data_IF_962723082111
#
_entry.id   IF_962723082111
#
_cell.length_a   1.000
_cell.length_b   1.000
_cell.length_c   1.000
_cell.angle_alpha   90.00
_cell.angle_beta   90.00
_cell.angle_gamma   90.00
#
_symmetry.space_group_name_H-M   'P 1'
#
loop_
_entity.id
_entity.type
_entity.pdbx_description
1 polymer ?
#
# COMPACT_ATOMS: atom_id res chain seq x y z
N UNK A 1 -17.63 15.55 5.47
CA UNK A 1 -16.70 15.52 3.92
C UNK A 1 -17.02 14.26 2.94
N UNK A 2 -17.94 15.18 2.26
CA UNK A 2 -18.71 13.82 1.47
C UNK A 2 -18.01 13.58 0.40
N UNK A 3 -17.04 12.34 0.56
CA UNK A 3 -16.24 11.62 -0.85
C UNK A 3 -17.52 11.98 -1.57
N UNK A 4 -17.08 12.27 -3.37
CA UNK A 4 -17.91 11.98 -4.04
C UNK A 4 -18.52 10.95 -4.57
N UNK A 5 -19.59 10.33 -5.28
CA UNK A 5 -19.82 8.60 -5.87
C UNK A 5 -18.92 8.11 -6.22
N UNK A 6 -18.55 9.25 -7.55
CA UNK A 6 -17.59 8.78 -8.51
C UNK A 6 -16.02 8.84 -8.14
N UNK A 7 -15.40 9.07 -6.75
CA UNK A 7 -14.21 8.84 -6.10
C UNK A 7 -14.32 7.25 -5.36
N UNK A 8 -15.79 6.98 -4.91
CA UNK A 8 -15.70 5.94 -4.62
C UNK A 8 -15.64 4.82 -5.38
N UNK A 9 -16.31 4.98 -6.55
CA UNK A 9 -15.91 3.98 -7.76
C UNK A 9 -15.18 3.85 -8.36
N UNK A 10 -14.28 4.96 -8.59
CA UNK A 10 -12.91 4.79 -9.08
C UNK A 10 -12.12 3.93 -8.19
N UNK A 11 -11.80 4.22 -7.05
CA UNK A 11 -11.19 3.63 -5.80
C UNK A 11 -11.62 2.27 -5.65
N UNK A 12 -12.52 1.70 -5.74
CA UNK A 12 -12.79 0.61 -6.04
C UNK A 12 -12.00 -0.26 -6.79
N UNK A 13 -12.42 0.37 -8.56
CA UNK A 13 -11.76 -0.20 -9.31
C UNK A 13 -10.32 -0.19 -8.49
N UNK A 14 -9.52 0.79 -8.94
CA UNK A 14 -7.84 0.99 -8.32
C UNK A 14 -7.78 -0.41 -7.56
N UNK A 15 -8.75 -0.12 -6.41
CA UNK A 15 -8.54 -1.50 -5.74
C UNK A 15 -8.22 -3.00 -6.13
N UNK A 16 -9.38 -3.11 -6.87
CA UNK A 16 -9.56 -4.53 -7.40
C UNK A 16 -8.86 -4.64 -8.27
N UNK A 17 -8.29 -3.95 -9.12
CA UNK A 17 -7.45 -3.92 -10.58
C UNK A 17 -5.37 -4.30 -9.85
N UNK A 18 -5.57 -3.58 -8.89
CA UNK A 18 -4.10 -4.14 -8.04
C UNK A 18 -4.15 -4.96 -6.19
N UNK A 19 -5.29 -5.68 -6.24
CA UNK A 19 -5.71 -6.19 -5.38
C UNK A 19 -4.63 -7.20 -4.92
N UNK A 20 -4.01 -7.09 -3.24
CA UNK A 20 -2.67 -8.10 -3.17
C UNK A 20 -3.23 -9.34 -2.39
N UNK A 21 -2.92 -10.49 -2.61
CA UNK A 21 -3.61 -11.66 -1.81
C UNK A 21 -2.84 -11.73 -0.08
N UNK A 22 -3.56 -11.26 0.68
CA UNK A 22 -2.81 -10.92 1.92
C UNK A 22 -1.83 -12.09 2.43
N UNK A 23 -2.95 -13.22 1.75
CA UNK A 23 -2.12 -15.12 2.41
C UNK A 23 -0.64 -15.06 1.79
N UNK A 24 -0.49 -14.30 0.59
CA UNK A 24 0.86 -14.49 0.11
C UNK A 24 1.61 -13.34 0.82
N UNK A 25 1.36 -12.10 1.64
CA UNK A 25 2.33 -11.36 2.29
C UNK A 25 2.30 -11.74 4.01
N UNK A 26 4.19 -11.86 4.24
CA UNK A 26 4.41 -11.94 5.76
C UNK A 26 4.23 -10.61 5.90
N UNK A 27 4.22 -9.92 6.92
CA UNK A 27 4.59 -9.09 7.76
C UNK A 27 5.67 -9.37 8.86
N UNK A 28 6.99 -8.23 9.14
CA UNK A 28 7.43 -8.56 9.97
C UNK A 28 7.39 -7.78 11.47
N UNK A 29 8.00 -8.15 12.64
CA UNK A 29 8.03 -6.99 13.33
C UNK A 29 8.62 -6.44 13.91
N UNK A 30 9.83 -6.53 12.84
CA UNK A 30 11.22 -6.06 13.56
C UNK A 30 11.52 -4.52 12.93
N UNK A 31 11.16 -4.58 11.60
CA UNK A 31 11.47 -3.69 10.50
C UNK A 31 10.15 -2.38 10.37
N UNK A 32 10.08 -1.47 11.59
CA UNK A 32 9.17 -0.85 11.40
C UNK A 32 9.62 0.95 11.38
N UNK A 33 9.28 1.65 10.44
CA UNK A 33 9.44 3.27 10.41
C UNK A 33 7.85 3.48 10.43
N UNK A 34 7.96 4.83 11.69
CA UNK A 34 6.66 5.66 11.49
C UNK A 34 7.13 7.21 11.16
N UNK A 35 6.36 7.22 10.11
CA UNK A 35 6.30 8.81 9.63
C UNK A 35 5.12 9.69 9.96
N UNK A 36 4.99 11.25 9.40
CA UNK A 36 4.25 11.66 9.81
C UNK A 36 2.61 11.22 9.23
N UNK A 37 3.49 10.26 7.61
CA UNK A 37 1.92 10.44 6.15
C UNK A 37 1.72 8.62 6.81
N UNK A 38 2.42 8.02 7.74
CA UNK A 38 1.78 6.96 8.28
C UNK A 38 2.90 5.45 8.81
N UNK A 39 2.36 4.24 9.05
CA UNK A 39 3.72 3.38 9.18
C UNK A 39 3.87 2.11 7.92
N UNK A 40 5.61 2.58 8.02
CA UNK A 40 5.55 1.42 6.80
C UNK A 40 6.17 -0.11 7.64
N UNK A 41 6.07 -0.72 7.54
CA UNK A 41 6.46 -2.28 7.93
C UNK A 41 6.93 -3.37 6.99
N UNK A 42 8.45 -3.28 6.91
CA UNK A 42 9.04 -4.72 6.02
C UNK A 42 8.11 -5.58 6.00
N UNK A 43 8.12 -6.93 5.06
CA UNK A 43 7.81 -8.09 4.93
C UNK A 43 8.35 -8.13 3.75
N UNK A 44 7.27 -9.55 3.11
CA UNK A 44 8.02 -11.07 2.35
C UNK A 44 5.91 -10.76 1.99
N UNK A 45 6.62 -10.69 0.48
CA UNK A 45 5.11 -11.11 -0.49
C UNK A 45 5.69 -12.02 -1.55
N UNK A 46 5.23 -13.39 -1.90
CA UNK A 46 4.78 -14.15 -2.46
C UNK A 46 4.29 -13.95 -3.87
N UNK A 47 5.20 -13.89 -4.27
CA UNK A 47 4.52 -14.03 -6.29
C UNK A 47 3.70 -14.67 -6.80
N UNK A 48 3.12 -15.01 -7.91
CA UNK A 48 2.06 -16.10 -7.94
C UNK A 48 2.84 -17.64 -8.57
N UNK A 49 4.28 -17.16 -9.41
CA UNK A 49 5.21 -18.06 -9.89
C UNK A 49 5.92 -18.42 -8.72
N UNK A 50 5.68 -18.30 -7.50
CA UNK A 50 6.68 -18.86 -6.25
C UNK A 50 7.79 -17.78 -5.78
N UNK A 51 8.21 -16.95 -6.29
CA UNK A 51 9.17 -16.17 -5.94
C UNK A 51 8.69 -15.39 -4.84
N UNK A 52 9.87 -14.98 -4.28
CA UNK A 52 9.89 -14.00 -2.72
C UNK A 52 10.68 -12.77 -2.98
N UNK A 53 9.42 -11.72 -2.46
CA UNK A 53 10.42 -10.57 -2.71
C UNK A 53 10.53 -9.84 -1.46
N UNK A 54 11.38 -8.76 -0.60
CA UNK A 54 10.90 -8.22 0.53
C UNK A 54 10.32 -6.60 -0.26
N UNK A 55 9.14 -6.56 1.00
CA UNK A 55 8.27 -5.35 0.51
C UNK A 55 8.26 -4.66 1.83
N UNK A 56 7.76 -3.80 1.08
CA UNK A 56 7.60 -1.86 2.25
C UNK A 56 6.04 -1.71 2.11
N UNK A 57 5.40 -1.94 3.32
CA UNK A 57 4.28 -1.98 3.53
C UNK A 57 3.51 -1.14 4.33
N UNK A 58 2.84 0.51 3.27
CA UNK A 58 2.42 1.25 4.23
C UNK A 58 1.06 1.37 4.60
N UNK A 59 0.54 2.09 5.89
CA UNK A 59 -0.32 2.13 6.34
C UNK A 59 -1.13 3.86 6.42
N UNK A 60 -1.68 3.92 6.65
CA UNK A 60 -2.46 5.25 7.06
C UNK A 60 -2.06 5.86 8.23
N UNK A 61 -1.61 7.11 8.91
CA UNK A 61 -1.89 6.94 10.35
C UNK A 61 -3.71 7.24 10.60
N UNK A 62 -3.68 6.52 11.88
CA UNK A 62 -5.51 6.40 12.16
C UNK A 62 -5.93 7.49 12.28
N UNK A 63 -5.25 8.77 13.18
CA UNK A 63 -6.03 10.04 13.90
C UNK A 63 -5.84 11.14 12.93
N UNK A 64 -5.76 10.75 11.47
CA UNK A 64 -5.92 12.08 10.73
C UNK A 64 -7.20 12.15 9.95
N UNK A 65 -8.08 12.96 9.72
CA UNK A 65 -8.85 13.70 9.05
C UNK A 65 -8.59 13.10 7.84
N UNK A 66 -9.21 12.53 6.86
CA UNK A 66 -8.59 12.71 5.37
C UNK A 66 -7.18 11.15 5.16
N UNK A 67 -6.82 10.81 6.00
CA UNK A 67 -5.84 9.46 5.84
C UNK A 67 -6.36 8.88 5.06
N UNK A 68 -7.19 8.21 4.58
CA UNK A 68 -7.61 7.04 3.91
C UNK A 68 -7.56 7.72 1.93
N UNK A 69 -7.85 9.27 1.87
CA UNK A 69 -7.25 10.10 0.90
C UNK A 69 -6.29 10.17 0.63
N UNK A 70 -5.45 10.72 1.58
CA UNK A 70 -4.00 11.21 1.06
C UNK A 70 -3.68 9.40 0.75
N UNK A 71 -3.86 8.37 1.60
CA UNK A 71 -3.13 7.43 1.27
C UNK A 71 -3.53 6.56 -0.49
N UNK A 72 -5.16 7.43 -0.78
CA UNK A 72 -5.56 7.00 -2.33
C UNK A 72 -4.69 7.96 -3.16
N UNK A 73 -4.29 9.22 -2.83
CA UNK A 73 -3.28 9.63 -3.60
C UNK A 73 -1.96 9.18 -4.51
N UNK A 74 -1.49 8.51 -2.93
CA UNK A 74 0.08 8.07 -2.67
C UNK A 74 -0.29 6.94 -3.72
N UNK A 75 -0.98 5.92 -3.75
CA UNK A 75 -0.91 4.96 -4.45
C UNK A 75 -1.56 5.18 -6.00
N UNK A 76 -1.98 6.01 -6.16
CA UNK A 76 -2.57 6.28 -7.24
C UNK A 76 -1.25 6.64 -7.75
N UNK A 77 -0.38 8.07 -7.39
CA UNK A 77 0.79 8.64 -7.66
C UNK A 77 1.75 7.51 -8.25
N UNK A 78 2.21 6.66 -7.00
CA UNK A 78 2.86 5.51 -7.00
C UNK A 78 2.64 4.32 -7.55
N UNK A 79 1.82 3.90 -7.97
CA UNK A 79 1.12 3.04 -9.24
C UNK A 79 1.85 3.48 -10.95
N UNK A 80 1.80 4.93 -10.99
CA UNK A 80 2.16 5.49 -12.18
C UNK A 80 3.46 5.77 -12.12
N UNK A 81 4.00 5.81 -10.99
CA UNK A 81 5.61 5.98 -10.70
C UNK A 81 6.39 4.63 -11.26
N UNK A 82 5.96 3.60 -11.37
CA UNK A 82 6.63 2.40 -11.22
C UNK A 82 7.66 1.84 -12.66
N UNK A 83 8.95 2.23 -11.67
CA UNK A 83 9.77 2.14 -12.50
C UNK A 83 10.73 1.58 -11.77
N UNK A 84 11.85 0.44 -12.14
CA UNK A 84 12.66 -0.30 -11.32
C UNK A 84 13.81 0.65 -10.40
N UNK A 85 13.74 2.02 -10.82
CA UNK A 85 14.90 2.96 -10.31
C UNK A 85 14.48 3.91 -9.18
N UNK A 86 13.10 3.68 -8.94
CA UNK A 86 12.19 4.94 -8.01
C UNK A 86 11.82 4.33 -6.94
N UNK A 87 10.42 3.47 -7.45
CA UNK A 87 9.46 2.70 -6.70
C UNK A 87 9.24 1.41 -7.50
N UNK A 88 9.21 0.33 -7.07
CA UNK A 88 8.31 -0.41 -8.04
C UNK A 88 6.81 -0.66 -6.77
N UNK A 89 5.60 -0.51 -7.46
CA UNK A 89 4.48 -0.61 -7.19
C UNK A 89 4.32 -2.53 -7.47
N UNK A 90 3.97 -2.88 -6.07
CA UNK A 90 2.99 -4.43 -6.19
C UNK A 90 1.60 -4.48 -5.76
N UNK A 91 1.56 -3.63 -5.27
CA UNK A 91 -0.13 -3.54 -5.41
C UNK A 91 -0.93 -2.76 -3.88
N UNK A 92 -1.92 -3.01 -3.61
CA UNK A 92 -3.04 -2.84 -2.60
C UNK A 92 -4.22 -3.48 -1.32
N UNK A 93 -3.75 -3.41 -0.66
CA UNK A 93 -5.35 -4.05 0.21
C UNK A 93 -6.30 -3.11 0.93
N UNK A 94 -7.24 -2.94 0.30
CA UNK A 94 -8.45 -2.59 1.31
C UNK A 94 -9.24 -3.52 1.01
N UNK A 95 -10.16 -3.79 2.69
CA UNK A 95 -11.13 -4.17 2.21
C UNK A 95 -12.20 -3.14 3.07
N UNK A 96 -13.46 -2.82 1.94
CA UNK A 96 -14.25 -1.49 2.60
C UNK A 96 -15.77 -2.51 3.38
N UNK A 97 -15.43 -3.84 3.17
CA UNK A 97 -16.72 -3.93 3.76
C UNK A 97 -16.26 -4.43 5.18
N UNK A 98 -15.25 -4.78 5.48
CA UNK A 98 -14.84 -4.90 6.91
C UNK A 98 -13.63 -3.65 7.82
N UNK A 99 -13.62 -2.97 7.04
CA UNK A 99 -12.86 -1.57 7.64
C UNK A 99 -11.71 -1.52 7.51
N UNK A 100 -10.76 -2.47 6.79
CA UNK A 100 -9.78 -2.86 7.47
C UNK A 100 -8.80 -1.70 7.18
N UNK A 101 -7.79 -2.11 7.87
CA UNK A 101 -6.70 -0.93 7.54
C UNK A 101 -6.35 -0.88 6.39
N UNK A 102 -6.04 0.04 5.35
CA UNK A 102 -5.72 0.50 3.87
C UNK A 102 -4.34 -0.10 3.95
N UNK A 103 -3.53 -0.93 3.01
CA UNK A 103 -2.15 -1.26 3.01
C UNK A 103 -1.67 -1.01 1.43
N UNK A 104 -0.54 -0.01 0.75
CA UNK A 104 -0.14 0.23 0.02
C UNK A 104 1.03 -0.94 0.23
N UNK A 105 1.66 -1.37 -0.92
CA UNK A 105 2.90 -2.15 -1.11
C UNK A 105 3.47 -2.05 -2.15
N UNK A 106 4.59 -2.30 -1.57
CA UNK A 106 6.21 -1.41 -2.47
C UNK A 106 7.08 -2.42 -2.64
N UNK A 107 7.96 -2.26 -3.48
CA UNK A 107 9.44 -3.64 -3.23
C UNK A 107 9.99 -2.70 -2.08
N UNK A 108 10.76 -3.55 -1.36
CA UNK A 108 11.84 -3.03 0.17
C UNK A 108 12.86 -2.60 -0.80
N UNK A 109 13.11 -1.11 -0.40
CA UNK A 109 14.36 -0.41 -0.75
C UNK A 109 15.94 -0.66 0.18
N UNK A 110 16.46 -1.78 0.27
CA UNK A 110 17.48 -1.76 1.15
C UNK A 110 18.33 -0.63 1.59
N UNK A 111 18.72 0.11 0.87
CA UNK A 111 19.47 1.54 0.95
C UNK A 111 18.48 2.60 1.53
N UNK A 112 17.32 2.11 1.86
CA UNK A 112 16.25 3.62 2.40
C UNK A 112 16.06 4.47 1.39
N UNK A 113 15.35 5.57 1.44
CA UNK A 113 15.02 6.62 0.84
C UNK A 113 16.08 7.51 0.49
N UNK A 114 15.84 8.58 -0.32
CA UNK A 114 16.86 9.59 -1.11
C UNK A 114 16.74 10.71 -0.25
#
# INVERSE_FOLDING_TARGET
>A
MRISHGAYDLFNDFVMNYRINMKNLVIFNEDIRQGHYGTVYKGQYTLPNGERMLVACKTPQHDRLNSVEDFLCDADVISRLNHRRILQFVGVHYDVTNQTRPLLVTKYMANGDL
#
